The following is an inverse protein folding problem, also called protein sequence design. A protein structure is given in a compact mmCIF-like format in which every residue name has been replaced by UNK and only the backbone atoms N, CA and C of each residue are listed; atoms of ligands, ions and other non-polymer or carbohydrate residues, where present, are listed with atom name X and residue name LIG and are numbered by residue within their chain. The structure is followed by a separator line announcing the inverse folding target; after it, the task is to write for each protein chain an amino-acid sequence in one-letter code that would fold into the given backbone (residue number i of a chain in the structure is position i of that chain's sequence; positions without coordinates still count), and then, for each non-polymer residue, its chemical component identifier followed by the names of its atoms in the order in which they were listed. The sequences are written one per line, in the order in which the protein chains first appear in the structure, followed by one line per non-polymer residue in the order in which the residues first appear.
data_IF_532270190292
#
_entry.id   IF_532270190292
#
_cell.length_a   1.000
_cell.length_b   1.000
_cell.length_c   1.000
_cell.angle_alpha   90.00
_cell.angle_beta   90.00
_cell.angle_gamma   90.00
#
_symmetry.space_group_name_H-M   'P 1'
#
loop_
_entity.id
_entity.type
_entity.pdbx_description
1 polymer ?
#
# COMPACT_ATOMS: atom_id res chain seq x y z
N UNK A 1 -7.22 0.06 19.26
CA UNK A 1 -7.58 1.53 18.71
C UNK A 1 -8.80 0.94 17.93
N UNK A 2 -9.91 2.05 17.52
CA UNK A 2 -10.90 1.70 16.93
C UNK A 2 -10.54 1.00 15.49
N UNK A 3 -10.59 0.73 14.55
CA UNK A 3 -10.56 -0.06 13.64
C UNK A 3 -11.27 0.51 12.93
N UNK A 4 -11.53 1.43 11.93
CA UNK A 4 -12.69 1.95 10.73
C UNK A 4 -12.91 0.96 9.85
N UNK A 5 -14.07 0.08 9.94
CA UNK A 5 -14.56 -0.80 8.87
C UNK A 5 -14.36 -0.34 7.86
N UNK A 6 -14.57 0.93 7.03
CA UNK A 6 -13.79 1.10 5.52
C UNK A 6 -12.95 0.67 5.27
N UNK A 7 -11.96 0.99 6.23
CA UNK A 7 -10.40 0.74 5.87
C UNK A 7 -10.15 -1.09 5.83
N UNK A 8 -11.29 -1.87 6.30
CA UNK A 8 -11.06 -3.58 6.50
C UNK A 8 -11.14 -3.74 4.98
N UNK A 9 -10.59 -5.08 4.59
CA UNK A 9 -10.55 -5.52 3.43
C UNK A 9 -11.04 -6.96 4.33
N UNK A 10 -12.38 -7.21 3.87
CA UNK A 10 -13.25 -8.94 3.84
C UNK A 10 -12.81 -9.82 3.12
N UNK A 11 -11.56 -10.62 3.40
CA UNK A 11 -10.95 -11.45 2.65
C UNK A 11 -11.92 -12.49 2.93
N UNK A 12 -12.30 -13.57 1.74
CA UNK A 12 -13.14 -14.88 1.76
C UNK A 12 -12.29 -15.66 2.72
N UNK A 13 -13.35 -16.54 3.55
CA UNK A 13 -12.86 -17.72 4.00
C UNK A 13 -11.86 -18.66 3.26
N UNK A 14 -11.09 -19.23 3.14
CA UNK A 14 -10.19 -20.08 2.06
C UNK A 14 -9.29 -19.10 1.13
N UNK A 15 -9.06 -18.18 1.12
CA UNK A 15 -8.49 -16.94 0.20
C UNK A 15 -7.24 -16.68 1.14
N UNK A 16 -7.51 -16.81 1.93
CA UNK A 16 -5.66 -16.63 2.94
C UNK A 16 -5.25 -18.41 2.89
N UNK A 17 -4.40 -18.42 1.69
CA UNK A 17 -3.53 -19.38 1.83
C UNK A 17 -2.21 -19.00 2.20
N UNK A 18 -1.72 -18.47 3.34
CA UNK A 18 -0.54 -18.36 3.49
C UNK A 18 0.10 -19.33 4.46
N UNK A 19 -0.75 -21.05 4.87
CA UNK A 19 -0.20 -21.90 5.25
C UNK A 19 0.22 -22.78 3.51
N UNK A 20 0.01 -22.17 2.37
CA UNK A 20 0.67 -22.56 0.83
C UNK A 20 2.09 -22.26 0.50
N UNK A 21 2.87 -23.06 -0.10
CA UNK A 21 4.29 -22.86 -0.50
C UNK A 21 4.03 -21.65 -1.29
N UNK A 22 3.04 -21.29 -1.76
CA UNK A 22 2.82 -20.14 -2.95
C UNK A 22 1.55 -19.25 -2.25
N UNK A 23 1.15 -19.21 -1.21
CA UNK A 23 0.15 -18.31 -0.96
C UNK A 23 0.26 -16.76 -0.85
N UNK A 24 -0.88 -16.46 -1.83
CA UNK A 24 -1.76 -14.85 -1.37
C UNK A 24 -1.28 -14.14 -0.18
N UNK A 25 -1.15 -13.35 0.20
CA UNK A 25 -0.81 -12.46 1.21
C UNK A 25 -1.71 -11.40 0.93
N UNK A 26 -2.25 -10.52 1.87
CA UNK A 26 -3.70 -9.31 1.94
C UNK A 26 -1.89 -7.99 1.37
N UNK A 27 -2.60 -7.73 0.73
CA UNK A 27 -1.07 -6.10 -0.02
C UNK A 27 -2.74 -5.36 -0.18
N UNK A 28 -2.03 -3.84 0.87
CA UNK A 28 -2.93 -2.93 0.83
C UNK A 28 -1.97 -1.75 0.01
N UNK A 29 -2.36 -1.37 -0.99
CA UNK A 29 -2.18 -0.43 -2.01
C UNK A 29 -2.18 1.24 -1.87
N UNK A 30 -1.51 2.14 -1.85
CA UNK A 30 -1.16 3.48 -2.17
C UNK A 30 -1.14 4.12 -2.67
N UNK A 31 -1.92 5.29 -3.90
CA UNK A 31 -1.84 5.84 -4.80
C UNK A 31 -1.41 7.38 -4.24
N UNK A 32 -0.37 7.85 -4.66
CA UNK A 32 0.36 9.14 -4.96
C UNK A 32 0.47 9.76 -6.55
N UNK A 33 -0.09 10.76 -6.11
CA UNK A 33 -0.11 11.81 -7.42
C UNK A 33 0.63 13.15 -7.36
N UNK A 34 1.36 13.52 -8.41
CA UNK A 34 2.17 14.50 -8.69
C UNK A 34 1.64 15.29 -10.18
N UNK A 35 2.15 16.33 -10.43
CA UNK A 35 2.35 17.25 -10.99
C UNK A 35 3.91 17.13 -11.31
N UNK A 36 5.04 16.52 -11.09
CA UNK A 36 6.18 16.17 -11.21
C UNK A 36 6.81 14.92 -10.52
N UNK A 37 7.54 13.74 -11.06
CA UNK A 37 7.78 12.43 -9.95
C UNK A 37 8.67 13.20 -8.49
N UNK A 38 9.38 13.98 -8.28
CA UNK A 38 9.58 14.34 -7.67
C UNK A 38 8.68 14.86 -6.22
N UNK A 39 8.10 15.19 -6.84
CA UNK A 39 6.32 15.50 -5.93
C UNK A 39 5.72 14.19 -5.53
N UNK A 40 5.58 13.29 -6.70
CA UNK A 40 4.76 12.04 -5.70
C UNK A 40 5.55 11.50 -5.18
N UNK A 41 7.13 11.39 -5.24
CA UNK A 41 8.02 10.64 -4.40
C UNK A 41 8.55 11.27 -3.12
N UNK A 42 7.91 13.08 -3.48
CA UNK A 42 7.94 13.61 -1.68
C UNK A 42 7.02 12.85 -0.76
N UNK A 43 5.72 13.04 -1.76
CA UNK A 43 4.11 12.65 -0.49
C UNK A 43 4.58 11.19 -0.03
N UNK A 44 4.93 10.47 -0.83
CA UNK A 44 4.79 9.28 -0.45
C UNK A 44 6.47 9.24 0.61
N UNK A 45 7.29 9.94 0.30
CA UNK A 45 8.05 9.34 1.42
C UNK A 45 7.55 10.41 3.19
N UNK A 46 6.78 11.06 2.92
CA UNK A 46 6.24 11.63 3.94
C UNK A 46 5.35 11.08 4.73
N UNK A 47 5.08 10.23 3.83
CA UNK A 47 3.31 9.19 4.33
C UNK A 47 4.17 7.66 5.05
N UNK A 48 5.30 7.98 4.32
CA UNK A 48 6.24 6.48 4.73
C UNK A 48 6.70 6.92 6.12
N UNK A 49 7.27 7.80 6.17
CA UNK A 49 8.23 8.17 7.24
C UNK A 49 6.98 8.12 8.89
N UNK A 50 5.42 8.17 8.53
CA UNK A 50 4.86 8.22 9.74
C UNK A 50 4.45 6.94 9.89
N UNK A 51 4.41 5.76 8.93
CA UNK A 51 4.26 4.09 9.16
C UNK A 51 4.54 3.46 9.68
N UNK A 52 4.71 2.15 10.12
CA UNK A 52 5.23 1.50 10.59
C UNK A 52 4.13 -0.01 9.55
N UNK A 53 4.62 -0.16 8.34
CA UNK A 53 4.83 -0.71 7.08
C UNK A 53 5.92 -1.47 6.70
N UNK A 54 5.75 -2.49 5.81
CA UNK A 54 6.74 -3.23 4.98
C UNK A 54 6.26 -3.17 3.92
N UNK A 55 7.54 -2.33 3.09
CA UNK A 55 7.21 -2.10 1.86
C UNK A 55 7.73 -3.71 0.85
N UNK A 56 6.70 -3.96 -0.23
CA UNK A 56 6.57 -5.04 -1.09
C UNK A 56 6.77 -4.68 -2.25
N UNK A 57 6.26 -3.36 -3.04
CA UNK A 57 6.25 -3.29 -4.06
C UNK A 57 6.30 -2.05 -4.25
N UNK A 58 6.92 -1.02 -5.61
CA UNK A 58 6.52 0.18 -5.96
C UNK A 58 6.11 0.32 -7.47
N UNK A 59 4.99 0.51 -7.87
CA UNK A 59 4.79 0.91 -9.70
C UNK A 59 4.92 2.26 -9.60
N UNK A 60 5.12 2.63 -10.39
CA UNK A 60 5.58 4.19 -10.87
C UNK A 60 5.17 4.45 -13.08
N UNK A 61 4.20 5.49 -13.37
CA UNK A 61 3.86 5.47 -14.25
C UNK A 61 3.50 6.83 -14.32
N UNK A 62 3.26 7.41 -15.92
CA UNK A 62 3.22 8.50 -16.07
C UNK A 62 1.50 8.98 -16.68
N UNK A 63 0.54 9.48 -16.54
CA UNK A 63 -0.69 9.39 -17.63
C UNK A 63 -0.94 10.71 -18.72
N UNK A 64 -0.66 10.52 -19.50
CA UNK A 64 -0.64 11.67 -20.74
C UNK A 64 -1.94 12.38 -20.60
N UNK A 65 -2.09 13.71 -20.35
CA UNK A 65 -3.06 14.44 -20.39
C UNK A 65 -3.90 15.44 -19.42
N UNK A 66 -3.35 14.13 -18.08
CA UNK A 66 -3.92 14.45 -16.87
C UNK A 66 -2.64 15.99 -16.00
N UNK A 67 -3.92 16.90 -15.05
CA UNK A 67 -2.90 18.05 -14.28
C UNK A 67 -2.06 17.52 -13.37
N UNK A 68 -2.01 16.02 -12.97
CA UNK A 68 -1.16 15.23 -11.97
C UNK A 68 -0.39 14.26 -12.55
N UNK A 69 0.30 14.34 -13.63
CA UNK A 69 -0.50 12.99 -14.50
C UNK A 69 1.24 12.10 -13.84
N UNK A 70 1.76 12.38 -12.97
CA UNK A 70 2.89 11.47 -12.50
C UNK A 70 1.80 10.70 -10.76
N UNK A 71 2.35 8.90 -11.66
CA UNK A 71 1.51 8.47 -10.42
C UNK A 71 2.80 7.33 -9.77
N UNK A 72 2.93 7.48 -8.37
CA UNK A 72 3.15 6.22 -7.71
C UNK A 72 2.67 5.54 -6.77
N UNK A 73 2.58 4.50 -6.86
CA UNK A 73 1.91 3.53 -5.94
C UNK A 73 2.96 2.77 -5.22
N UNK A 74 2.18 2.45 -3.91
CA UNK A 74 2.95 1.62 -3.34
C UNK A 74 2.10 0.71 -2.66
N UNK A 75 3.01 -0.65 -2.41
CA UNK A 75 2.26 -2.13 -1.98
C UNK A 75 2.83 -2.11 -0.77
N UNK A 76 2.12 -2.41 0.32
CA UNK A 76 2.60 -2.62 1.81
C UNK A 76 2.14 -3.51 2.34
N UNK A 77 2.57 -4.11 3.21
CA UNK A 77 1.71 -4.88 4.36
C UNK A 77 1.98 -3.83 5.80
N UNK A 78 1.18 -4.03 6.91
CA UNK A 78 1.45 -3.44 8.07
C UNK A 78 2.22 -4.71 8.91
N UNK A 79 2.97 -4.09 9.41
CA UNK A 79 3.98 -5.28 10.58
C UNK A 79 3.00 -4.95 11.81
N UNK A 80 1.97 -6.17 12.11
CA UNK A 80 1.59 -6.05 13.14
C UNK A 80 2.67 -6.73 14.47
N UNK A 81 2.53 -6.26 15.74
CA UNK A 81 3.58 -6.66 16.54
C UNK A 81 3.49 -8.54 16.49
N UNK A 82 4.49 -9.26 17.16
CA UNK A 82 3.95 -10.12 16.83
C UNK A 82 3.27 -10.40 17.99
N UNK A 83 2.86 -9.95 19.37
CA UNK A 83 1.86 -10.27 20.12
C UNK A 83 0.43 -10.03 19.09
N UNK A 84 -0.26 -9.59 18.59
CA UNK A 84 -0.83 -8.96 17.56
C UNK A 84 -1.33 -9.71 16.47
N UNK A 85 -0.40 -10.40 15.76
CA UNK A 85 -0.40 -11.11 14.94
C UNK A 85 -0.89 -12.97 15.19
#
# INVERSE_FOLDING_TARGET
MVLDRNFCLDVPEGFDDSDAETGVHPIARKLFLGATAAEAFGKAHEWLREQSVRLVDVSWTVLDGEDEPCTLSIYFAFELDPEDA
#
